data_IF_803281730934
#
_entry.id   IF_803281730934
#
_cell.length_a   1.000
_cell.length_b   1.000
_cell.length_c   1.000
_cell.angle_alpha   90.00
_cell.angle_beta   90.00
_cell.angle_gamma   90.00
#
_symmetry.space_group_name_H-M   'P 1'
#
loop_
_entity.id
_entity.type
_entity.pdbx_description
1 polymer ?
#
# COMPACT_ATOMS: atom_id res chain seq x y z
N UNK A 1 25.70 -31.94 17.70
CA UNK A 1 25.36 -30.33 16.86
C UNK A 1 23.70 -30.31 17.10
N UNK A 2 23.70 -29.65 17.89
CA UNK A 2 21.90 -29.30 17.48
C UNK A 2 21.87 -28.30 17.04
N UNK A 3 20.98 -28.76 15.17
CA UNK A 3 19.94 -28.43 14.62
C UNK A 3 19.09 -27.84 15.36
N UNK A 4 18.67 -26.66 15.79
CA UNK A 4 17.58 -26.19 16.32
C UNK A 4 16.93 -25.75 14.94
N UNK A 5 15.76 -26.39 14.01
CA UNK A 5 15.50 -25.93 12.90
C UNK A 5 13.83 -25.23 13.52
N UNK A 6 14.07 -23.95 14.15
CA UNK A 6 13.23 -23.01 14.24
C UNK A 6 12.28 -23.15 13.62
N UNK A 7 11.23 -23.50 13.37
CA UNK A 7 9.51 -23.73 12.79
C UNK A 7 9.03 -22.30 12.25
N UNK A 8 9.62 -22.27 10.98
CA UNK A 8 9.28 -20.63 10.20
C UNK A 8 7.85 -20.49 10.08
N UNK A 9 7.06 -20.35 11.04
CA UNK A 9 5.46 -20.16 11.18
C UNK A 9 5.51 -18.84 10.02
N UNK A 10 4.31 -19.44 9.40
CA UNK A 10 4.11 -18.45 7.90
C UNK A 10 2.83 -18.30 8.00
N UNK A 11 2.29 -16.88 8.00
CA UNK A 11 0.93 -16.36 8.06
C UNK A 11 0.30 -17.11 9.07
N UNK A 12 -0.87 -16.61 9.94
CA UNK A 12 -1.45 -17.37 10.83
C UNK A 12 -3.23 -16.70 10.52
N UNK A 13 -3.43 -15.90 9.74
CA UNK A 13 -4.70 -15.72 9.32
C UNK A 13 -4.73 -15.41 7.78
N UNK A 14 -5.16 -16.20 6.97
CA UNK A 14 -5.74 -15.87 5.84
C UNK A 14 -7.16 -15.60 5.16
N UNK A 15 -7.49 -15.01 4.50
CA UNK A 15 -9.41 -14.67 4.07
C UNK A 15 -9.18 -14.32 3.06
N UNK A 16 -10.27 -14.87 2.28
CA UNK A 16 -10.74 -14.78 1.44
C UNK A 16 -12.41 -14.29 0.87
N UNK A 17 -12.89 -13.31 0.59
CA UNK A 17 -14.41 -12.99 0.62
C UNK A 17 -14.64 -12.45 -0.98
N UNK A 18 -16.04 -13.48 -1.06
CA UNK A 18 -17.09 -13.46 -2.22
C UNK A 18 -18.01 -12.62 -1.92
N UNK A 19 -17.98 -11.11 -2.51
CA UNK A 19 -19.91 -10.94 -2.17
C UNK A 19 -20.86 -10.72 -3.58
N UNK A 20 -19.85 -10.71 -4.75
CA UNK A 20 -20.14 -10.93 -6.17
C UNK A 20 -19.45 -11.57 -6.85
N UNK A 21 -20.10 -13.22 -7.30
CA UNK A 21 -19.13 -14.29 -7.58
C UNK A 21 -19.30 -13.81 -9.01
N UNK A 22 -20.02 -12.91 -9.84
CA UNK A 22 -20.05 -12.55 -11.22
C UNK A 22 -19.13 -12.01 -11.63
N UNK A 23 -18.12 -11.29 -10.63
CA UNK A 23 -17.09 -10.17 -11.04
C UNK A 23 -17.69 -8.98 -11.86
N UNK A 24 -18.84 -8.62 -11.53
CA UNK A 24 -19.16 -7.23 -12.01
C UNK A 24 -19.04 -6.01 -10.94
N UNK A 25 -19.38 -6.48 -10.19
CA UNK A 25 -18.91 -5.37 -8.58
C UNK A 25 -17.31 -5.13 -8.30
N UNK A 26 -16.90 -3.97 -9.28
CA UNK A 26 -15.45 -3.98 -8.71
C UNK A 26 -14.82 -4.39 -7.28
N UNK A 27 -15.66 -4.08 -5.98
CA UNK A 27 -15.37 -4.59 -4.74
C UNK A 27 -15.90 -5.90 -4.36
N UNK A 28 -16.30 -6.94 -5.23
CA UNK A 28 -17.14 -7.93 -5.41
C UNK A 28 -16.21 -9.05 -4.77
N UNK A 29 -14.92 -9.31 -4.72
CA UNK A 29 -13.85 -10.14 -4.23
C UNK A 29 -12.38 -9.47 -3.40
N UNK A 30 -12.37 -9.94 -2.63
CA UNK A 30 -11.13 -9.49 -2.26
C UNK A 30 -10.09 -10.54 -0.97
N UNK A 31 -8.84 -10.23 -0.58
CA UNK A 31 -8.26 -11.26 -0.24
C UNK A 31 -7.16 -10.65 0.83
N UNK A 32 -7.28 -11.34 2.13
CA UNK A 32 -5.79 -10.57 3.07
C UNK A 32 -5.41 -11.77 3.63
N UNK A 33 -3.91 -11.27 4.14
CA UNK A 33 -3.54 -11.95 4.86
C UNK A 33 -2.43 -11.38 6.17
N UNK A 34 -2.87 -12.11 7.47
CA UNK A 34 -1.48 -11.63 8.88
C UNK A 34 -0.97 -12.74 8.88
N UNK A 35 0.17 -12.41 9.91
CA UNK A 35 1.18 -13.23 10.87
C UNK A 35 1.28 -12.07 12.24
N UNK A 36 1.75 -13.16 12.80
CA UNK A 36 2.68 -12.64 14.25
C UNK A 36 3.65 -13.15 14.24
N UNK A 37 4.04 -13.87 13.42
CA UNK A 37 5.86 -14.33 13.24
C UNK A 37 6.39 -13.20 12.46
N UNK A 38 8.05 -13.32 12.88
CA UNK A 38 8.76 -12.51 12.40
C UNK A 38 9.14 -12.74 10.85
N UNK A 39 8.65 -13.51 10.16
CA UNK A 39 9.04 -13.82 9.09
C UNK A 39 7.56 -13.38 7.70
N UNK A 40 7.20 -12.44 7.69
CA UNK A 40 6.42 -11.87 6.83
C UNK A 40 6.19 -12.15 5.39
N UNK A 41 7.95 -11.43 5.17
CA UNK A 41 8.04 -12.36 3.78
C UNK A 41 7.87 -13.20 3.56
N UNK A 42 7.75 -14.39 3.89
CA UNK A 42 8.21 -16.13 3.72
C UNK A 42 6.83 -16.46 4.26
N UNK A 43 5.40 -15.38 3.84
CA UNK A 43 4.25 -15.69 3.55
C UNK A 43 4.18 -15.25 2.21
N UNK A 44 3.81 -16.33 1.12
CA UNK A 44 3.54 -15.83 0.17
C UNK A 44 2.13 -15.50 0.06
N UNK A 45 2.17 -14.21 -0.64
CA UNK A 45 0.55 -13.78 -1.25
C UNK A 45 0.91 -13.73 -2.78
N UNK A 46 0.26 -14.14 -3.57
CA UNK A 46 0.68 -14.19 -5.64
C UNK A 46 -0.93 -13.70 -5.73
N UNK A 47 -1.01 -12.50 -6.45
CA UNK A 47 -2.29 -12.46 -7.39
C UNK A 47 -1.73 -12.31 -8.82
N UNK A 48 -2.74 -13.65 -9.42
CA UNK A 48 -2.68 -13.41 -10.80
C UNK A 48 -3.47 -12.05 -11.28
N UNK A 49 -2.84 -11.30 -11.77
CA UNK A 49 -3.29 -10.30 -13.05
C UNK A 49 -4.15 -10.06 -13.93
N UNK A 50 -3.54 -11.77 -14.47
CA UNK A 50 -4.18 -12.01 -15.94
C UNK A 50 -5.44 -13.22 -15.80
N UNK A 51 -5.38 -13.61 -14.76
CA UNK A 51 -6.43 -15.02 -14.25
C UNK A 51 -7.63 -14.07 -12.96
N UNK A 52 -7.41 -13.08 -12.16
CA UNK A 52 -8.24 -12.70 -11.56
C UNK A 52 -8.26 -13.18 -10.10
N UNK A 53 -7.24 -14.13 -9.47
CA UNK A 53 -6.93 -15.07 -8.73
C UNK A 53 -5.86 -14.78 -7.79
N UNK A 54 -6.06 -14.82 -6.17
CA UNK A 54 -4.65 -14.87 -5.46
C UNK A 54 -4.83 -16.32 -4.71
N UNK A 55 -3.95 -16.48 -4.43
CA UNK A 55 -3.05 -17.47 -3.65
C UNK A 55 -2.39 -17.16 -2.47
N UNK A 56 -2.86 -17.56 -1.21
CA UNK A 56 -2.53 -17.04 0.11
C UNK A 56 -1.68 -18.76 0.14
N UNK A 57 -0.52 -18.44 0.59
CA UNK A 57 0.25 -19.69 1.80
C UNK A 57 1.00 -19.52 2.97
N UNK A 58 0.59 -20.16 4.00
CA UNK A 58 0.93 -20.76 5.29
C UNK A 58 1.36 -21.91 5.45
N UNK A 59 1.43 -21.73 6.97
CA UNK A 59 1.45 -23.04 7.62
C UNK A 59 2.65 -23.21 9.07
N UNK A 60 2.97 -24.55 9.15
CA UNK A 60 4.40 -24.26 10.11
C UNK A 60 5.36 -25.17 9.78
N UNK A 61 5.20 -25.59 8.55
CA UNK A 61 5.90 -26.30 7.45
C UNK A 61 7.68 -25.43 7.42
N UNK A 62 7.97 -26.15 6.56
CA UNK A 62 9.10 -25.67 5.91
C UNK A 62 9.40 -25.06 5.12
N UNK A 63 9.89 -23.60 5.06
CA UNK A 63 9.45 -23.16 3.89
C UNK A 63 9.91 -23.33 2.06
N UNK A 64 10.96 -24.35 1.95
CA UNK A 64 11.05 -25.00 0.75
C UNK A 64 10.10 -25.55 0.49
N UNK A 65 9.63 -26.36 1.14
CA UNK A 65 8.34 -27.02 0.87
C UNK A 65 6.68 -26.21 0.75
N UNK A 66 6.62 -25.28 1.49
CA UNK A 66 5.98 -24.27 0.61
C UNK A 66 6.44 -23.83 -0.32
N UNK A 67 7.17 -23.44 -0.65
CA UNK A 67 7.62 -22.64 -2.36
C UNK A 67 7.51 -24.34 -3.18
N UNK A 68 7.77 -25.20 -2.97
CA UNK A 68 7.38 -26.31 -3.71
C UNK A 68 5.68 -26.49 -4.02
N UNK A 69 5.00 -26.58 -2.80
CA UNK A 69 3.64 -26.23 -2.90
C UNK A 69 3.01 -24.98 -3.63
N UNK A 70 3.26 -23.92 -3.58
CA UNK A 70 2.99 -22.69 -4.05
C UNK A 70 3.52 -23.23 -5.91
N UNK A 71 4.54 -23.50 -6.08
CA UNK A 71 5.38 -23.72 -7.24
C UNK A 71 3.94 -24.64 -8.02
N UNK A 72 3.81 -25.92 -7.61
CA UNK A 72 2.97 -26.74 -7.83
C UNK A 72 1.21 -26.44 -8.09
N UNK A 73 1.08 -25.69 -6.91
CA UNK A 73 -0.37 -25.03 -7.31
C UNK A 73 -0.82 -23.53 -8.13
N UNK A 74 0.45 -23.25 -8.36
CA UNK A 74 0.39 -22.43 -9.86
C UNK A 74 0.58 -22.92 -10.88
N UNK A 75 1.77 -23.78 -11.17
CA UNK A 75 1.40 -24.65 -12.63
C UNK A 75 0.24 -24.96 -13.03
N UNK A 76 -0.48 -26.20 -11.59
CA UNK A 76 -2.29 -26.32 -11.67
C UNK A 76 -2.46 -25.66 -11.94
N UNK A 77 -2.81 -24.03 -11.31
CA UNK A 77 -3.71 -23.09 -12.03
C UNK A 77 -3.68 -22.55 -13.77
N UNK A 78 -2.34 -21.97 -13.89
CA UNK A 78 -1.94 -21.95 -15.20
C UNK A 78 -2.32 -23.08 -16.38
N UNK A 79 -2.24 -24.51 -15.86
CA UNK A 79 -3.03 -25.40 -16.59
C UNK A 79 -4.73 -25.34 -16.49
N UNK A 80 -5.48 -24.64 -15.85
CA UNK A 80 -6.93 -24.63 -16.19
C UNK A 80 -7.36 -25.75 -14.28
N UNK A 81 -6.55 -25.77 -13.98
CA UNK A 81 -6.88 -26.34 -12.96
C UNK A 81 -7.96 -25.58 -11.76
N UNK A 82 -9.31 -26.13 -10.99
CA UNK A 82 -10.06 -25.56 -10.07
C UNK A 82 -9.05 -24.59 -8.81
N UNK A 83 -9.84 -24.28 -7.91
CA UNK A 83 -8.79 -23.76 -6.91
C UNK A 83 -9.19 -24.73 -5.82
N UNK A 84 -10.10 -25.87 -5.89
CA UNK A 84 -10.10 -26.70 -4.61
C UNK A 84 -9.20 -27.81 -5.48
N UNK A 85 -8.91 -28.54 -6.88
CA UNK A 85 -7.58 -28.64 -6.87
C UNK A 85 -6.13 -28.74 -6.95
N UNK A 86 -6.24 -27.15 -6.58
CA UNK A 86 -5.04 -26.40 -6.92
C UNK A 86 -4.33 -26.47 -5.22
N UNK A 87 -5.42 -26.48 -3.82
CA UNK A 87 -5.12 -26.08 -2.80
C UNK A 87 -5.07 -27.59 -2.32
N UNK A 88 -5.94 -28.45 -3.31
CA UNK A 88 -5.26 -30.09 -2.59
C UNK A 88 -3.68 -30.65 -2.40
N UNK A 89 -3.12 -29.61 -3.78
CA UNK A 89 -2.07 -29.80 -3.57
C UNK A 89 -0.62 -29.72 -2.88
N UNK A 90 -1.02 -28.69 -1.71
CA UNK A 90 -0.79 -28.33 -0.28
C UNK A 90 -0.55 -29.61 0.77
N UNK A 91 -1.63 -30.25 0.60
CA UNK A 91 -1.72 -31.80 1.68
C UNK A 91 -0.55 -32.62 1.23
N UNK A 92 0.32 -32.47 0.00
CA UNK A 92 1.37 -33.47 -0.34
C UNK A 92 2.93 -32.56 0.66
N UNK A 93 2.57 -31.66 1.65
CA UNK A 93 3.38 -30.92 2.04
C UNK A 93 3.21 -30.57 3.55
N UNK A 94 4.20 -31.64 4.33
CA UNK A 94 3.86 -31.20 5.92
C UNK A 94 3.63 -29.28 6.39
N UNK A 95 2.72 -29.31 6.92
CA UNK A 95 2.59 -28.31 7.61
C UNK A 95 2.01 -27.14 7.08
N UNK A 96 1.76 -27.36 5.41
CA UNK A 96 1.45 -26.39 4.75
C UNK A 96 0.08 -26.31 4.45
N UNK A 97 -0.51 -25.15 4.24
CA UNK A 97 -1.72 -24.76 3.48
C UNK A 97 -1.75 -23.87 2.32
N UNK A 98 -2.85 -24.00 1.60
CA UNK A 98 -3.23 -23.07 0.78
C UNK A 98 -4.74 -22.53 0.70
N UNK A 99 -4.55 -21.22 0.39
CA UNK A 99 -5.78 -20.61 0.32
C UNK A 99 -5.80 -19.89 -1.45
N UNK A 100 -6.94 -21.04 -2.22
CA UNK A 100 -6.51 -20.16 -3.71
C UNK A 100 -8.11 -19.27 -3.94
N UNK A 101 -8.14 -18.29 -4.25
CA UNK A 101 -9.68 -18.10 -4.91
C UNK A 101 -9.42 -16.88 -5.68
N UNK A 102 -11.00 -16.36 -6.12
CA UNK A 102 -11.31 -15.53 -7.30
C UNK A 102 -12.86 -15.12 -7.68
N UNK A 103 -13.42 -14.13 -7.86
CA UNK A 103 -14.84 -13.82 -7.85
C UNK A 103 -15.66 -14.82 -8.49
N UNK A 104 -14.87 -15.25 -9.93
CA UNK A 104 -15.85 -16.02 -10.60
C UNK A 104 -15.51 -17.50 -10.73
N UNK A 105 -14.53 -18.22 -9.74
CA UNK A 105 -13.89 -19.52 -9.50
C UNK A 105 -14.10 -19.69 -8.40
N UNK A 106 -14.48 -19.10 -7.46
CA UNK A 106 -14.84 -19.53 -6.02
C UNK A 106 -13.63 -19.81 -5.62
N UNK A 107 -13.58 -20.20 -4.40
CA UNK A 107 -12.38 -20.27 -3.25
C UNK A 107 -12.12 -21.60 -2.68
N UNK A 108 -10.93 -22.04 -2.34
CA UNK A 108 -10.58 -22.95 -1.64
C UNK A 108 -9.81 -22.83 -0.99
N UNK A 109 -9.62 -23.69 0.54
CA UNK A 109 -8.67 -23.92 1.17
C UNK A 109 -7.85 -25.63 1.03
N UNK A 110 -6.84 -25.77 1.20
CA UNK A 110 -6.19 -27.39 1.30
C UNK A 110 -4.83 -27.46 2.35
N UNK A 111 -4.34 -28.59 2.65
CA UNK A 111 -3.07 -28.51 3.73
C UNK A 111 -3.40 -28.87 5.08
N UNK A 112 -2.55 -28.35 5.81
CA UNK A 112 -2.50 -28.21 6.79
C UNK A 112 -3.59 -26.60 7.62
N UNK A 113 -4.84 -27.21 8.20
CA UNK A 113 -5.63 -25.68 7.94
C UNK A 113 -6.19 -25.79 9.43
N UNK A 114 -7.06 -24.46 9.64
CA UNK A 114 -8.16 -24.22 11.08
C UNK A 114 -9.19 -23.27 10.47
N UNK A 115 -10.18 -23.83 9.76
CA UNK A 115 -10.78 -22.60 8.76
C UNK A 115 -12.36 -23.01 8.97
N UNK A 116 -12.97 -21.84 9.11
CA UNK A 116 -14.52 -21.63 8.54
C UNK A 116 -15.28 -21.46 7.51
N UNK A 117 -15.60 -22.22 6.65
CA UNK A 117 -16.61 -22.01 5.84
C UNK A 117 -17.87 -21.53 5.65
N UNK A 118 -18.04 -19.97 5.10
CA UNK A 118 -18.86 -18.91 5.23
C UNK A 118 -19.71 -19.48 3.47
N UNK A 119 -20.43 -19.64 3.71
CA UNK A 119 -21.88 -19.57 2.29
C UNK A 119 -22.85 -18.84 2.65
N UNK A 120 -22.93 -17.70 2.25
CA UNK A 120 -24.46 -16.48 1.80
C UNK A 120 -25.19 -17.06 1.13
N UNK A 121 -26.17 -17.42 1.08
CA UNK A 121 -27.30 -18.12 0.17
C UNK A 121 -28.20 -16.57 -0.50
N UNK A 122 -28.86 -16.48 -1.55
CA UNK A 122 -29.58 -15.76 -2.10
C UNK A 122 -30.80 -15.19 -1.50
N UNK A 123 -31.44 -16.23 -0.45
CA UNK A 123 -32.33 -15.59 0.50
C UNK A 123 -31.77 -14.95 1.50
N UNK A 124 -30.29 -14.53 1.66
CA UNK A 124 -29.92 -14.16 3.09
C UNK A 124 -29.46 -15.05 4.03
N UNK A 125 -29.75 -16.68 3.73
CA UNK A 125 -29.53 -17.64 4.90
C UNK A 125 -27.75 -17.45 4.68
N UNK A 126 -27.09 -17.39 6.21
CA UNK A 126 -25.87 -17.72 6.61
C UNK A 126 -25.39 -19.06 7.17
N UNK A 127 -24.47 -19.86 6.21
CA UNK A 127 -24.05 -20.98 6.70
C UNK A 127 -22.52 -21.20 7.17
N UNK A 128 -22.21 -21.53 8.30
CA UNK A 128 -21.02 -21.32 8.72
C UNK A 128 -20.43 -22.81 9.18
N UNK A 129 -19.83 -23.50 8.48
CA UNK A 129 -19.31 -24.80 8.91
C UNK A 129 -17.62 -24.30 8.98
N UNK A 130 -17.24 -25.46 10.09
CA UNK A 130 -16.57 -25.31 10.73
C UNK A 130 -15.15 -26.41 9.75
N UNK A 131 -14.11 -26.65 9.46
CA UNK A 131 -13.18 -27.56 8.58
C UNK A 131 -11.78 -27.18 9.17
N UNK A 132 -11.06 -28.53 9.55
CA UNK A 132 -10.13 -29.03 10.29
C UNK A 132 -9.31 -30.62 9.02
N UNK A 133 -8.58 -29.85 7.47
CA UNK A 133 -8.25 -30.63 7.14
C UNK A 133 -9.34 -31.31 5.93
N UNK A 134 -8.76 -32.01 5.11
CA UNK A 134 -9.37 -32.20 3.70
C UNK A 134 -8.47 -31.06 2.37
N UNK A 135 -9.86 -31.03 1.90
CA UNK A 135 -9.92 -29.84 0.72
C UNK A 135 -11.20 -29.54 0.87
N UNK A 136 -11.48 -27.57 1.33
CA UNK A 136 -12.94 -27.44 1.47
C UNK A 136 -12.98 -26.22 0.21
N UNK A 137 -13.87 -26.25 -0.34
CA UNK A 137 -14.31 -24.89 -0.94
C UNK A 137 -15.57 -24.31 -0.83
N UNK A 138 -15.46 -23.16 -1.70
CA UNK A 138 -16.76 -22.39 -1.72
C UNK A 138 -16.99 -22.02 -3.48
N UNK A 139 -18.03 -23.24 -3.80
CA UNK A 139 -17.91 -23.21 -4.90
C UNK A 139 -18.01 -22.06 -5.93
N UNK A 140 -18.03 -22.44 -7.47
CA UNK A 140 -18.12 -21.43 -8.14
C UNK A 140 -19.54 -20.83 -8.37
N UNK A 141 -19.41 -19.31 -8.43
CA UNK A 141 -21.07 -18.80 -8.42
C UNK A 141 -21.89 -18.78 -7.21
N UNK A 142 -21.05 -19.24 -6.07
CA UNK A 142 -21.79 -18.63 -4.80
C UNK A 142 -20.83 -17.58 -3.89
N UNK A 143 -21.77 -16.96 -3.22
CA UNK A 143 -21.23 -16.11 -2.10
C UNK A 143 -21.02 -16.74 -0.90
N UNK A 144 -19.69 -16.04 -0.42
CA UNK A 144 -19.40 -16.85 0.94
C UNK A 144 -17.51 -16.08 1.15
N UNK A 145 -17.37 -16.69 2.15
CA UNK A 145 -15.88 -16.34 2.92
C UNK A 145 -15.46 -18.15 3.05
N UNK A 146 -13.91 -17.89 2.86
CA UNK A 146 -12.75 -18.80 3.97
C UNK A 146 -12.30 -17.89 4.90
N UNK A 147 -12.38 -18.34 6.10
CA UNK A 147 -11.32 -17.47 7.13
C UNK A 147 -10.57 -18.55 7.76
N UNK A 148 -9.78 -18.80 7.67
CA UNK A 148 -8.26 -19.44 8.49
C UNK A 148 -7.75 -18.66 9.78
N UNK A 149 -7.50 -19.30 10.88
CA UNK A 149 -6.92 -18.57 12.06
C UNK A 149 -6.20 -19.38 12.81
N UNK A 150 -5.13 -19.40 13.52
CA UNK A 150 -4.51 -20.07 14.55
C UNK A 150 -3.69 -19.15 15.11
N UNK A 151 -3.12 -19.31 16.71
CA UNK A 151 -2.02 -18.61 17.42
C UNK A 151 -1.00 -18.91 16.89
N UNK A 152 -0.06 -17.68 16.41
CA UNK A 152 1.31 -18.10 16.64
C UNK A 152 2.11 -18.38 17.83
N UNK A 153 3.02 -19.28 17.97
CA UNK A 153 4.05 -19.42 19.31
C UNK A 153 4.81 -18.11 19.80
N UNK A 154 4.11 -17.39 21.04
CA UNK A 154 4.72 -16.12 21.52
C UNK A 154 3.83 -15.05 21.08
N UNK A 155 2.43 -15.66 20.59
CA UNK A 155 1.43 -14.67 21.04
C UNK A 155 0.68 -14.46 22.08
N UNK A 156 0.52 -13.15 22.60
CA UNK A 156 0.40 -12.43 23.73
C UNK A 156 -0.87 -12.82 24.39
N UNK A 157 -1.67 -13.47 23.26
CA UNK A 157 -3.08 -13.81 23.50
C UNK A 157 -3.58 -14.93 22.74
N UNK A 158 -2.67 -16.02 23.00
CA UNK A 158 -2.97 -17.40 22.77
C UNK A 158 -4.08 -18.09 22.65
N UNK A 159 -4.48 -19.12 22.73
CA UNK A 159 -5.70 -19.88 22.93
C UNK A 159 -7.11 -19.21 22.36
N UNK A 160 -6.66 -17.74 21.34
CA UNK A 160 -8.42 -17.20 21.38
C UNK A 160 -8.37 -17.69 19.90
N UNK A 161 -7.95 -18.02 19.20
CA UNK A 161 -8.07 -18.03 17.91
C UNK A 161 -9.12 -19.04 17.14
N UNK A 162 -9.57 -19.74 18.20
CA UNK A 162 -10.70 -20.55 17.84
C UNK A 162 -12.03 -19.89 18.16
N UNK A 163 -12.07 -18.84 19.52
CA UNK A 163 -13.19 -17.99 19.71
C UNK A 163 -13.05 -16.84 18.01
N UNK A 164 -12.16 -16.24 17.66
CA UNK A 164 -11.68 -15.17 17.06
C UNK A 164 -12.53 -15.39 15.88
N UNK A 165 -11.90 -16.40 15.04
CA UNK A 165 -12.13 -17.65 14.03
C UNK A 165 -13.65 -17.77 13.65
N UNK A 166 -14.63 -18.20 14.50
CA UNK A 166 -15.67 -18.06 14.72
C UNK A 166 -15.82 -16.87 14.65
N UNK A 167 -15.97 -16.28 15.64
CA UNK A 167 -16.85 -14.84 15.75
C UNK A 167 -16.56 -14.07 14.46
N UNK A 168 -15.26 -14.05 13.73
CA UNK A 168 -14.53 -12.89 12.91
C UNK A 168 -15.70 -14.02 11.14
N UNK A 169 -15.69 -15.51 11.31
CA UNK A 169 -16.69 -15.91 10.59
C UNK A 169 -17.81 -15.31 10.36
N UNK A 170 -18.77 -15.35 11.07
CA UNK A 170 -20.08 -15.00 12.01
C UNK A 170 -20.10 -13.63 11.38
N UNK A 171 -19.17 -12.91 11.35
CA UNK A 171 -19.14 -11.16 10.98
C UNK A 171 -18.91 -11.10 9.38
N UNK A 172 -17.98 -12.00 9.07
CA UNK A 172 -18.50 -11.73 7.07
C UNK A 172 -19.29 -12.21 6.79
N UNK A 173 -19.85 -13.40 7.36
CA UNK A 173 -21.42 -14.06 6.79
C UNK A 173 -22.56 -12.85 7.22
N UNK A 174 -22.82 -12.34 8.03
CA UNK A 174 -23.68 -11.04 8.44
C UNK A 174 -22.84 -9.48 7.48
N UNK A 175 -22.04 -9.84 6.78
CA UNK A 175 -22.01 -8.36 6.19
C UNK A 175 -21.56 -8.66 4.74
N UNK A 176 -21.51 -9.62 4.29
CA UNK A 176 -22.16 -10.02 2.87
C UNK A 176 -23.03 -10.53 2.52
N UNK A 177 -24.62 -11.04 3.46
CA UNK A 177 -25.58 -10.88 3.82
C UNK A 177 -26.27 -9.31 3.56
N UNK A 178 -25.23 -8.57 4.21
CA UNK A 178 -26.37 -6.92 4.35
C UNK A 178 -25.34 -5.97 3.13
N UNK A 179 -25.00 -6.39 2.47
CA UNK A 179 -24.62 -6.24 0.87
C UNK A 179 -23.04 -5.22 1.07
N UNK A 180 -22.30 -5.47 2.17
CA UNK A 180 -20.87 -4.50 2.07
C UNK A 180 -19.97 -5.33 1.54
N UNK A 181 -19.43 -4.67 0.92
CA UNK A 181 -18.29 -4.84 -0.14
C UNK A 181 -17.46 -5.78 0.48
N UNK A 182 -16.38 -6.49 -0.53
CA UNK A 182 -15.79 -8.01 0.02
C UNK A 182 -14.16 -6.93 0.64
N UNK A 183 -13.99 -6.43 -0.48
CA UNK A 183 -12.59 -5.26 -0.08
C UNK A 183 -13.20 -4.32 1.74
N UNK A 184 -14.21 -4.08 1.63
CA UNK A 184 -14.46 -3.40 3.40
C UNK A 184 -14.29 -4.70 4.21
N UNK A 185 -14.93 -5.95 4.28
CA UNK A 185 -15.38 -6.91 5.07
C UNK A 185 -13.84 -7.75 5.38
N UNK A 186 -12.81 -8.02 4.46
CA UNK A 186 -11.29 -8.28 4.24
C UNK A 186 -11.04 -7.31 5.11
N UNK A 187 -11.19 -5.95 5.58
CA UNK A 187 -10.40 -5.19 6.27
C UNK A 187 -10.87 -4.72 7.83
N UNK A 188 -12.15 -5.14 7.89
CA UNK A 188 -13.03 -5.83 9.31
C UNK A 188 -12.63 -6.93 9.90
N UNK A 189 -12.67 -7.71 9.00
CA UNK A 189 -11.88 -9.46 9.65
C UNK A 189 -10.36 -9.17 10.02
N UNK A 190 -9.73 -8.63 8.90
CA UNK A 190 -8.15 -8.30 9.57
C UNK A 190 -8.31 -7.53 10.86
N UNK A 191 -9.02 -6.35 11.22
CA UNK A 191 -8.93 -5.52 12.43
C UNK A 191 -9.59 -6.63 13.44
N UNK A 192 -10.81 -6.73 13.38
CA UNK A 192 -11.04 -8.20 14.29
C UNK A 192 -9.76 -8.95 14.68
N UNK A 193 -9.44 -10.01 14.02
CA UNK A 193 -8.20 -10.61 14.14
C UNK A 193 -6.89 -9.85 14.70
N UNK A 194 -6.43 -8.95 14.14
CA UNK A 194 -5.52 -8.03 14.99
C UNK A 194 -5.74 -7.54 16.37
N UNK A 195 -7.33 -7.02 17.02
CA UNK A 195 -7.32 -6.46 18.40
C UNK A 195 -7.74 -7.93 19.11
N UNK A 196 -8.47 -8.88 18.61
CA UNK A 196 -8.72 -10.20 19.58
C UNK A 196 -7.92 -11.30 19.24
N UNK A 197 -7.04 -11.43 18.42
CA UNK A 197 -6.22 -12.83 18.15
C UNK A 197 -4.91 -12.65 18.71
N UNK A 198 -4.72 -11.13 18.38
CA UNK A 198 -3.01 -10.48 18.35
C UNK A 198 -2.16 -10.91 17.26
N UNK A 199 -2.99 -11.52 16.31
CA UNK A 199 -2.36 -11.78 15.04
C UNK A 199 -2.30 -10.91 13.92
N UNK A 200 -1.50 -9.77 14.65
CA UNK A 200 -1.81 -8.39 13.99
C UNK A 200 -0.61 -7.85 13.12
N UNK A 201 -0.16 -8.71 12.70
CA UNK A 201 0.93 -7.85 11.65
C UNK A 201 0.31 -8.31 9.75
N UNK A 202 0.42 -7.22 9.25
CA UNK A 202 -0.28 -7.34 8.36
C UNK A 202 0.35 -7.85 7.08
N UNK A 203 0.05 -8.48 6.03
CA UNK A 203 0.42 -9.00 5.14
C UNK A 203 0.11 -8.28 3.44
N UNK A 204 -1.09 -7.47 3.64
CA UNK A 204 -1.55 -6.79 2.85
C UNK A 204 -2.76 -7.26 2.36
N UNK A 205 -3.52 -6.85 1.66
CA UNK A 205 -4.55 -7.04 1.05
C UNK A 205 -4.69 -7.04 -0.71
N UNK A 206 -5.65 -7.71 -1.13
CA UNK A 206 -6.15 -7.29 -2.49
C UNK A 206 -7.35 -7.17 -2.74
N UNK A 207 -7.79 -6.43 -3.82
CA UNK A 207 -9.00 -6.19 -4.42
C UNK A 207 -8.81 -7.11 -5.98
N UNK A 208 -9.67 -8.78 -6.05
CA UNK A 208 -9.47 -9.33 -6.91
C UNK A 208 -10.60 -9.26 -8.09
N UNK A 209 -11.39 -8.51 -8.20
CA UNK A 209 -11.64 -8.19 -9.24
C UNK A 209 -11.07 -6.67 -10.17
N UNK A 210 -10.42 -5.75 -9.27
CA UNK A 210 -9.91 -4.86 -9.40
C UNK A 210 -8.49 -4.90 -9.64
N UNK A 211 -7.88 -5.79 -9.50
CA UNK A 211 -6.61 -6.29 -9.34
C UNK A 211 -5.61 -5.03 -8.49
N UNK A 212 -6.35 -4.41 -7.66
CA UNK A 212 -5.62 -3.62 -6.96
C UNK A 212 -4.96 -4.17 -5.55
N UNK A 213 -3.78 -3.79 -5.27
CA UNK A 213 -3.28 -4.13 -4.23
C UNK A 213 -2.16 -3.24 -3.02
N UNK A 214 -2.43 -3.20 -2.01
CA UNK A 214 -1.39 -2.44 -0.79
C UNK A 214 -0.03 -2.93 -0.79
N UNK A 215 0.24 -3.64 -1.56
CA UNK A 215 1.70 -4.38 -2.16
C UNK A 215 2.34 -4.47 -0.64
N UNK A 216 3.29 -3.90 -0.64
CA UNK A 216 4.31 -3.52 0.20
C UNK A 216 4.25 -2.87 1.81
N UNK A 217 3.09 -2.43 1.80
CA UNK A 217 2.30 -1.02 2.62
C UNK A 217 2.74 -1.13 4.20
N UNK A 218 2.23 -2.63 4.28
CA UNK A 218 2.69 -3.46 5.98
C UNK A 218 3.63 -4.11 6.22
N UNK A 219 4.39 -4.45 5.08
CA UNK A 219 5.48 -5.37 5.13
C UNK A 219 6.60 -4.27 5.98
N UNK A 220 7.35 -4.73 6.64
CA UNK A 220 8.73 -4.35 7.29
C UNK A 220 9.98 -4.30 6.00
N UNK A 221 10.93 -3.24 6.57
CA UNK A 221 11.84 -3.15 5.17
C UNK A 221 13.00 -4.55 5.50
N UNK A 222 13.25 -4.99 6.89
CA UNK A 222 14.17 -5.98 6.91
C UNK A 222 13.67 -7.12 6.56
N UNK A 223 13.90 -8.67 6.27
CA UNK A 223 13.91 -9.48 6.08
C UNK A 223 14.16 -9.91 7.67
N UNK A 224 12.94 -10.93 8.19
CA UNK A 224 12.71 -12.16 9.25
C UNK A 224 12.64 -10.63 10.65
N UNK A 225 11.68 -9.94 10.68
CA UNK A 225 11.14 -8.86 11.07
C UNK A 225 9.70 -8.46 11.11
N UNK A 226 9.28 -7.95 11.84
CA UNK A 226 7.24 -7.98 12.04
C UNK A 226 7.17 -7.05 10.98
N UNK A 227 6.02 -7.27 10.35
CA UNK A 227 5.06 -6.60 9.51
C UNK A 227 4.54 -4.90 10.43
N UNK A 228 3.79 -4.14 9.92
CA UNK A 228 2.90 -3.30 10.49
C UNK A 228 1.52 -3.69 11.49
N UNK A 229 1.10 -3.45 12.62
CA UNK A 229 0.72 -3.82 13.42
C UNK A 229 -0.75 -3.11 12.86
N UNK A 230 -1.70 -3.84 12.30
CA UNK A 230 -3.11 -3.93 11.76
C UNK A 230 -4.15 -3.00 12.86
N UNK A 231 -3.52 -3.19 14.48
CA UNK A 231 -4.09 -2.70 15.40
C UNK A 231 -4.04 -1.51 15.84
N UNK A 232 -3.36 -0.35 15.59
CA UNK A 232 -2.77 1.00 15.62
C UNK A 232 -2.83 1.67 14.10
N UNK A 233 -2.49 2.80 15.04
CA UNK A 233 -2.87 4.04 13.67
C UNK A 233 -1.67 3.58 12.82
N UNK A 234 -2.20 4.52 11.34
CA UNK A 234 -1.34 4.45 10.76
C UNK A 234 -0.22 5.52 9.89
N UNK A 235 -1.45 6.85 10.05
CA UNK A 235 -1.37 7.92 9.10
C UNK A 235 -2.42 8.86 9.61
N UNK A 236 -1.84 10.22 9.13
CA UNK A 236 -2.12 11.51 9.44
C UNK A 236 -2.94 12.12 8.07
N UNK A 237 -3.83 12.54 8.04
CA UNK A 237 -4.51 13.03 6.61
C UNK A 237 -5.53 14.02 6.93
N UNK A 238 -4.88 15.35 5.99
CA UNK A 238 -5.17 16.82 5.44
C UNK A 238 -6.36 16.51 4.50
N UNK A 239 -7.66 16.45 5.34
CA UNK A 239 -8.79 16.22 3.80
C UNK A 239 -9.09 17.44 2.97
N UNK A 240 -8.59 18.84 3.38
CA UNK A 240 -8.57 19.78 2.79
C UNK A 240 -7.77 19.99 1.13
N UNK A 241 -6.35 20.09 1.74
CA UNK A 241 -4.75 20.20 0.87
C UNK A 241 -4.44 19.02 0.61
N UNK A 242 -4.65 17.58 1.18
CA UNK A 242 -4.34 16.61 0.58
C UNK A 242 -2.49 16.09 1.46
N UNK A 243 -2.48 17.05 1.91
CA UNK A 243 -1.22 16.68 2.97
C UNK A 243 -1.30 15.45 4.05
N UNK A 244 -0.43 14.60 3.81
CA UNK A 244 -0.35 13.33 5.05
C UNK A 244 0.82 13.20 5.07
N UNK A 245 1.01 12.07 6.57
CA UNK A 245 2.07 11.93 7.02
C UNK A 245 1.88 10.61 7.54
N UNK A 246 3.08 9.82 7.86
CA UNK A 246 2.36 8.33 8.53
C UNK A 246 3.38 8.39 9.64
N UNK A 247 2.80 7.09 10.42
CA UNK A 247 3.70 6.93 12.09
C UNK A 247 5.02 6.51 11.80
N UNK A 248 6.07 7.02 12.72
CA UNK A 248 5.63 8.10 14.21
C UNK A 248 5.83 9.35 13.46
N UNK A 249 6.30 9.73 12.44
CA UNK A 249 6.47 11.02 11.67
C UNK A 249 5.28 12.23 12.45
N UNK A 250 4.06 11.33 12.13
CA UNK A 250 2.72 11.64 12.32
C UNK A 250 2.19 12.25 13.45
N UNK A 251 3.38 12.01 14.86
CA UNK A 251 2.91 12.24 16.16
C UNK A 251 3.75 13.45 16.02
N UNK A 252 4.29 14.07 15.22
CA UNK A 252 4.88 15.75 15.32
C UNK A 252 3.91 16.63 14.77
N UNK A 253 2.68 16.33 14.40
CA UNK A 253 1.94 17.01 13.38
C UNK A 253 -0.07 17.37 14.14
N UNK A 254 -0.64 17.87 14.99
CA UNK A 254 -1.94 18.43 15.31
C UNK A 254 -2.58 18.80 14.63
N UNK A 255 -2.18 19.55 13.33
CA UNK A 255 -2.75 20.68 11.89
C UNK A 255 -2.15 20.38 10.93
N UNK A 256 -2.57 19.99 9.90
CA UNK A 256 -1.98 20.38 8.66
C UNK A 256 -0.79 21.20 8.51
N UNK A 257 0.47 21.56 8.29
CA UNK A 257 1.54 22.23 8.16
C UNK A 257 1.40 23.29 6.90
N UNK A 258 0.49 22.80 6.08
CA UNK A 258 0.39 23.70 5.00
C UNK A 258 -1.09 24.83 4.94
N UNK A 259 -2.38 23.94 5.49
CA UNK A 259 -3.02 24.63 5.11
C UNK A 259 -3.94 25.03 6.56
N UNK A 260 -3.02 24.50 7.89
CA UNK A 260 -3.32 24.53 8.93
C UNK A 260 -5.02 24.05 9.75
N UNK A 261 -5.57 23.67 8.83
CA UNK A 261 -6.60 22.87 8.77
C UNK A 261 -6.24 21.39 9.98
N UNK A 262 -7.56 20.65 10.23
CA UNK A 262 -7.50 19.62 11.52
C UNK A 262 -7.02 18.33 10.70
N UNK A 263 -5.82 17.46 10.98
CA UNK A 263 -5.80 15.90 10.44
C UNK A 263 -6.76 15.09 10.75
N UNK A 264 -7.20 14.40 10.18
CA UNK A 264 -7.76 13.01 9.96
C UNK A 264 -7.04 11.83 10.30
N UNK A 265 -6.75 11.30 11.26
CA UNK A 265 -5.92 9.67 11.83
C UNK A 265 -7.07 8.66 11.45
N UNK A 266 -6.02 8.27 10.70
CA UNK A 266 -6.70 6.87 10.20
C UNK A 266 -5.77 5.40 10.74
N UNK A 267 -6.33 4.51 11.00
CA UNK A 267 -6.00 3.23 11.41
C UNK A 267 -5.47 2.39 10.28
N UNK A 268 -4.68 1.61 10.19
CA UNK A 268 -3.80 0.43 9.37
C UNK A 268 -4.92 -0.05 8.69
N UNK A 269 -5.84 -0.62 9.47
CA UNK A 269 -6.97 -0.93 8.43
C UNK A 269 -7.70 -0.22 7.77
N UNK A 270 -8.42 0.83 8.28
CA UNK A 270 -8.44 1.94 7.42
C UNK A 270 -7.74 2.05 6.41
N UNK A 271 -6.40 2.59 6.21
CA UNK A 271 -6.01 2.51 4.93
C UNK A 271 -5.51 1.28 4.20
N UNK A 272 -5.81 0.12 4.59
CA UNK A 272 -5.78 -1.09 3.95
C UNK A 272 -7.00 -1.14 3.17
N UNK A 273 -8.50 -0.87 3.45
CA UNK A 273 -9.04 -1.04 3.00
C UNK A 273 -9.76 0.14 2.00
N UNK A 274 -9.14 1.65 2.03
CA UNK A 274 -9.21 2.48 1.25
C UNK A 274 -8.89 2.53 0.44
N UNK A 275 -7.28 1.65 0.14
CA UNK A 275 -6.54 1.19 -0.78
C UNK A 275 -6.80 0.47 -2.01
N UNK A 276 -7.36 -0.62 -1.12
CA UNK A 276 -8.55 -2.07 -1.63
C UNK A 276 -9.59 -1.30 -2.48
N UNK A 277 -10.04 -0.36 -2.26
CA UNK A 277 -11.81 -0.23 -2.12
C UNK A 277 -12.00 0.74 -3.66
N UNK A 278 -12.11 0.36 -4.56
CA UNK A 278 -12.69 1.36 -5.72
C UNK A 278 -13.78 1.64 -5.54
N UNK A 279 -13.89 3.59 -4.93
CA UNK A 279 -15.22 3.72 -4.96
C UNK A 279 -15.46 4.36 -6.81
N UNK A 280 -16.76 4.79 -6.12
CA UNK A 280 -17.29 5.53 -7.60
C UNK A 280 -16.83 6.99 -8.10
N UNK A 281 -15.56 7.34 -7.00
CA UNK A 281 -14.42 8.17 -7.52
C UNK A 281 -12.69 7.50 -7.40
N UNK A 282 -12.80 6.34 -7.42
CA UNK A 282 -11.43 5.66 -7.05
C UNK A 282 -10.90 6.04 -8.26
N UNK A 283 -9.50 6.48 -8.25
CA UNK A 283 -8.37 6.62 -9.60
C UNK A 283 -7.28 5.91 -9.18
N UNK A 284 -7.47 4.42 -10.38
CA UNK A 284 -6.00 4.41 -10.28
C UNK A 284 -5.06 5.02 -10.63
N UNK A 285 -3.91 4.61 -10.12
CA UNK A 285 -2.33 5.50 -10.34
C UNK A 285 -1.40 4.76 -9.93
N UNK A 286 -0.43 4.58 -11.45
CA UNK A 286 0.88 4.01 -11.72
C UNK A 286 1.71 5.09 -11.57
N UNK A 287 2.79 4.51 -10.96
CA UNK A 287 4.39 5.79 -11.02
C UNK A 287 5.54 4.95 -11.45
N UNK A 288 5.90 5.41 -12.32
CA UNK A 288 6.95 4.48 -13.13
C UNK A 288 8.42 5.49 -13.40
N UNK A 289 9.80 5.31 -13.71
CA UNK A 289 10.82 5.78 -13.76
C UNK A 289 11.75 6.13 -12.50
N UNK A 290 11.37 5.61 -11.28
CA UNK A 290 11.83 5.75 -10.10
C UNK A 290 11.43 5.09 -8.91
N UNK A 291 12.93 4.55 -8.41
CA UNK A 291 12.33 3.45 -7.75
C UNK A 291 12.49 4.02 -5.85
N UNK A 292 12.30 5.34 -5.88
CA UNK A 292 12.55 6.33 -4.30
C UNK A 292 11.50 5.75 -3.54
N UNK A 293 11.65 5.61 -2.97
CA UNK A 293 10.99 4.72 -1.65
C UNK A 293 9.76 6.05 -1.29
N UNK A 294 8.54 6.10 -1.07
CA UNK A 294 7.34 6.46 -0.71
C UNK A 294 6.90 7.35 -1.87
N UNK A 295 7.68 7.43 -2.95
CA UNK A 295 7.67 8.20 -4.64
C UNK A 295 6.24 7.80 -4.69
N UNK A 296 5.92 6.61 -5.08
CA UNK A 296 4.68 5.89 -5.25
C UNK A 296 3.37 6.79 -4.91
N UNK A 297 3.60 6.40 -3.36
CA UNK A 297 2.22 6.78 -2.47
C UNK A 297 1.98 8.23 -2.55
N UNK A 298 2.74 8.93 -2.26
CA UNK A 298 2.80 10.68 -2.34
C UNK A 298 2.08 11.14 -3.94
N UNK A 299 2.89 10.56 -4.94
CA UNK A 299 2.10 10.20 -6.02
C UNK A 299 0.82 10.26 -6.27
N UNK A 300 0.58 9.31 -5.59
CA UNK A 300 -0.88 8.67 -5.63
C UNK A 300 -1.69 9.27 -4.90
N UNK A 301 -1.61 10.12 -3.91
CA UNK A 301 -2.33 10.99 -3.35
C UNK A 301 -2.57 12.41 -4.04
N UNK A 302 -1.19 13.00 -4.42
CA UNK A 302 -0.87 14.18 -5.50
C UNK A 302 -1.87 14.05 -6.65
N UNK A 303 -2.42 12.97 -7.47
CA UNK A 303 -2.74 12.41 -8.27
C UNK A 303 -4.31 12.60 -7.97
N UNK A 304 -4.59 11.69 -7.06
CA UNK A 304 -6.00 11.11 -6.63
C UNK A 304 -6.60 12.98 -6.24
N UNK A 305 -6.04 13.86 -5.45
CA UNK A 305 -6.12 15.05 -5.15
C UNK A 305 -6.72 15.66 -6.22
N UNK A 306 -5.90 15.85 -7.02
CA UNK A 306 -5.81 16.52 -8.11
C UNK A 306 -7.08 16.41 -9.16
N UNK A 307 -7.30 14.94 -9.34
CA UNK A 307 -8.27 14.19 -10.36
C UNK A 307 -9.83 14.29 -9.34
N UNK A 308 -9.50 14.40 -8.17
CA UNK A 308 -11.23 14.63 -7.53
C UNK A 308 -11.56 16.03 -7.33
N UNK A 309 -10.51 17.03 -7.62
CA UNK A 309 -10.60 18.58 -7.48
C UNK A 309 -10.42 18.93 -8.97
N UNK A 310 -10.30 18.61 -10.03
CA UNK A 310 -9.68 19.00 -11.44
C UNK A 310 -10.38 18.45 -12.78
N UNK A 311 -10.87 16.47 -12.02
CA UNK A 311 -11.05 16.06 -13.16
C UNK A 311 -9.78 15.23 -14.00
N UNK A 312 -10.15 14.23 -14.61
CA UNK A 312 -8.57 13.64 -15.37
C UNK A 312 -8.21 14.93 -16.46
N UNK A 313 -7.68 15.82 -15.92
CA UNK A 313 -6.79 16.94 -16.68
C UNK A 313 -5.31 16.51 -16.74
N UNK A 314 -4.49 16.07 -17.77
CA UNK A 314 -2.70 15.90 -17.46
C UNK A 314 -2.72 17.40 -16.78
N UNK A 315 -2.67 18.27 -17.42
CA UNK A 315 -2.50 19.82 -17.60
C UNK A 315 -2.62 20.07 -16.08
N UNK A 316 -3.79 19.93 -15.68
CA UNK A 316 -3.80 20.32 -13.64
C UNK A 316 -3.17 19.05 -12.69
N UNK A 317 -2.97 17.99 -13.14
CA UNK A 317 -2.36 17.16 -12.95
C UNK A 317 -1.11 16.90 -12.54
N UNK A 318 -0.02 17.18 -13.80
CA UNK A 318 1.37 17.92 -13.62
C UNK A 318 1.64 19.07 -12.95
N UNK A 319 0.57 20.17 -13.15
CA UNK A 319 0.87 21.26 -12.06
C UNK A 319 0.86 21.09 -10.92
N UNK A 320 -0.61 19.80 -10.23
CA UNK A 320 -0.21 19.19 -8.65
C UNK A 320 1.07 18.49 -8.18
N UNK A 321 1.46 17.83 -9.12
CA UNK A 321 2.77 17.16 -9.23
C UNK A 321 3.71 18.04 -9.18
N UNK A 322 4.11 19.08 -9.83
CA UNK A 322 5.18 20.18 -9.70
C UNK A 322 4.99 20.73 -8.73
N UNK A 323 3.85 21.36 -8.25
CA UNK A 323 3.69 21.96 -6.84
C UNK A 323 4.31 20.97 -5.73
N UNK A 324 3.79 19.67 -5.81
CA UNK A 324 4.32 18.68 -4.81
C UNK A 324 6.29 18.50 -4.44
N UNK A 325 6.80 18.80 -6.56
CA UNK A 325 7.86 19.02 -6.27
C UNK A 325 8.38 20.07 -5.60
N UNK A 326 8.20 21.11 -5.95
CA UNK A 326 8.26 22.51 -5.61
C UNK A 326 8.07 23.07 -3.95
N UNK A 327 7.20 21.67 -3.36
CA UNK A 327 7.19 22.03 -1.78
C UNK A 327 8.00 21.16 -0.97
N UNK A 328 8.58 20.12 -1.95
CA UNK A 328 9.48 19.40 -1.26
C UNK A 328 8.55 17.58 -0.52
N UNK A 329 7.48 17.77 -1.37
CA UNK A 329 6.67 16.32 -0.98
C UNK A 329 6.79 15.31 -1.72
N UNK A 330 7.36 15.81 -2.79
CA UNK A 330 7.74 14.92 -3.65
C UNK A 330 9.01 15.16 -4.50
N UNK A 331 10.51 14.09 -3.74
CA UNK A 331 11.50 15.09 -4.17
C UNK A 331 12.57 13.67 -4.79
N UNK A 332 13.86 13.96 -5.46
CA UNK A 332 14.38 13.31 -6.24
C UNK A 332 14.04 12.67 -7.50
N UNK A 333 12.81 13.26 -8.13
CA UNK A 333 12.21 13.26 -9.69
C UNK A 333 12.84 14.67 -9.96
N UNK A 334 12.70 14.79 -11.34
CA UNK A 334 12.45 16.40 -12.04
C UNK A 334 10.87 16.54 -12.02
N UNK A 335 10.74 17.83 -12.90
CA UNK A 335 9.34 18.27 -13.07
C UNK A 335 8.96 17.19 -14.42
N UNK A 336 7.18 17.20 -14.15
CA UNK A 336 6.37 16.42 -15.60
C UNK A 336 5.77 17.03 -15.59
N UNK A 337 5.57 17.00 -17.29
CA UNK A 337 5.06 17.86 -18.28
C UNK A 337 3.72 16.66 -18.72
N UNK A 338 2.78 17.16 -19.05
CA UNK A 338 1.70 16.56 -19.62
C UNK A 338 1.71 15.33 -20.39
N UNK A 339 2.84 15.46 -21.14
CA UNK A 339 3.10 14.57 -22.02
C UNK A 339 3.48 13.35 -21.07
N UNK A 340 4.19 13.70 -20.09
CA UNK A 340 4.85 12.42 -19.52
C UNK A 340 3.41 11.73 -18.32
N UNK A 341 2.19 11.62 -18.28
CA UNK A 341 1.22 11.61 -18.03
C UNK A 341 0.28 10.50 -19.54
N UNK A 342 0.00 9.24 -18.60
CA UNK A 342 -1.13 8.48 -19.42
C UNK A 342 -2.28 8.55 -18.77
N UNK A 343 -2.98 9.93 -19.01
CA UNK A 343 -4.50 10.07 -18.53
C UNK A 343 -5.70 9.22 -19.40
N UNK A 344 -6.08 8.14 -18.76
CA UNK A 344 -7.21 7.47 -19.41
C UNK A 344 -8.57 7.75 -18.21
N UNK A 345 -9.47 8.30 -18.63
CA UNK A 345 -10.79 8.69 -18.26
C UNK A 345 -11.18 7.59 -17.52
N UNK A 346 -11.55 6.95 -18.80
CA UNK A 346 -12.58 5.87 -19.38
C UNK A 346 -12.74 4.94 -18.44
N UNK A 347 -11.11 4.07 -17.60
CA UNK A 347 -10.86 3.13 -16.93
C UNK A 347 -10.22 3.89 -15.58
N UNK A 348 -10.21 5.12 -15.37
CA UNK A 348 -9.95 5.99 -14.71
C UNK A 348 -9.04 6.03 -14.09
N UNK A 349 -7.79 5.88 -14.74
CA UNK A 349 -6.37 5.31 -14.74
C UNK A 349 -5.58 6.59 -15.05
N UNK A 350 -4.23 6.91 -14.20
CA UNK A 350 -3.41 7.74 -14.95
C UNK A 350 -2.11 7.15 -14.20
N UNK A 351 -1.32 7.14 -15.29
CA UNK A 351 0.05 7.15 -15.30
C UNK A 351 1.23 8.15 -15.72
N UNK A 352 1.97 8.05 -14.66
CA UNK A 352 2.91 9.00 -14.19
C UNK A 352 4.31 8.66 -14.34
N UNK A 353 5.24 9.47 -15.45
CA UNK A 353 6.52 8.90 -15.85
C UNK A 353 7.27 9.95 -15.42
N UNK A 354 8.11 9.41 -14.18
CA UNK A 354 9.34 10.25 -13.66
C UNK A 354 10.70 9.94 -14.39
N UNK A 355 11.58 11.24 -14.28
CA UNK A 355 12.88 10.89 -14.67
C UNK A 355 13.63 11.49 -13.45
N UNK A 356 14.39 10.54 -12.84
CA UNK A 356 15.68 10.61 -11.54
C UNK A 356 16.19 11.67 -11.30
N UNK A 357 16.08 12.65 -10.56
CA UNK A 357 17.20 13.09 -10.78
C UNK A 357 18.46 13.01 -10.40
N UNK A 358 20.06 13.22 -11.27
CA UNK A 358 21.34 12.78 -10.86
C UNK A 358 21.97 13.27 -9.70
N UNK A 359 22.76 12.22 -9.16
CA UNK A 359 23.45 12.38 -7.86
C UNK A 359 23.32 12.58 -6.95
N UNK A 360 21.94 11.91 -6.67
CA UNK A 360 21.13 11.79 -5.02
C UNK A 360 20.44 13.23 -5.32
N UNK A 361 20.34 14.08 -5.84
CA UNK A 361 19.43 15.31 -5.53
C UNK A 361 18.16 15.09 -4.83
N UNK A 362 17.88 15.89 -4.40
CA UNK A 362 16.42 16.15 -3.52
C UNK A 362 15.42 17.06 -4.44
N UNK A 363 15.84 17.83 -4.94
CA UNK A 363 14.56 18.75 -5.82
C UNK A 363 15.77 19.15 -7.30
N UNK A 364 14.93 19.56 -7.77
CA UNK A 364 15.04 20.08 -9.43
C UNK A 364 16.05 20.91 -9.44
N UNK A 365 16.68 21.33 -10.69
CA UNK A 365 16.95 22.66 -10.40
C UNK A 365 16.11 24.27 -10.36
N UNK A 366 16.15 24.85 -9.75
CA UNK A 366 15.38 25.83 -10.36
C UNK A 366 15.14 26.85 -11.44
N UNK A 367 14.11 26.58 -11.84
CA UNK A 367 13.73 26.90 -13.30
C UNK A 367 13.15 28.49 -12.79
N UNK A 368 14.40 29.30 -12.57
CA UNK A 368 14.37 30.81 -12.49
C UNK A 368 13.43 31.52 -13.43
N UNK A 369 12.73 32.16 -13.27
CA UNK A 369 12.01 33.01 -14.43
C UNK A 369 13.05 34.28 -15.05
N UNK A 370 14.08 34.40 -14.18
CA UNK A 370 15.23 35.55 -14.21
C UNK A 370 16.54 34.97 -14.90
N UNK A 371 16.20 35.06 -16.34
CA UNK A 371 17.65 34.95 -17.17
C UNK A 371 18.87 35.10 -16.63
N UNK A 372 19.34 34.23 -16.90
CA UNK A 372 21.06 33.88 -16.36
C UNK A 372 21.76 35.00 -16.59
N UNK A 373 21.50 35.61 -17.94
CA UNK A 373 21.87 36.96 -18.16
C UNK A 373 21.60 38.11 -17.02
N UNK A 374 20.01 38.20 -16.64
CA UNK A 374 20.00 39.06 -15.95
C UNK A 374 20.82 38.97 -14.19
N UNK A 375 20.93 37.92 -14.15
CA UNK A 375 21.89 37.61 -12.98
C UNK A 375 23.47 37.72 -13.17
N UNK A 376 23.59 37.59 -14.21
CA UNK A 376 25.33 37.96 -14.21
C UNK A 376 25.11 39.29 -14.28
N UNK A 377 24.08 40.36 -15.17
CA UNK A 377 24.11 42.23 -14.97
C UNK A 377 24.38 42.78 -13.56
N UNK A 378 23.14 41.69 -12.78
CA UNK A 378 23.00 42.37 -11.31
C UNK A 378 24.71 42.12 -10.73
N UNK A 379 25.16 40.58 -10.42
CA UNK A 379 26.54 40.56 -10.23
C UNK A 379 27.16 41.58 -10.72
N UNK A 380 27.77 41.48 -11.74
CA UNK A 380 28.53 42.84 -12.40
C UNK A 380 28.08 44.27 -12.29
N UNK A 381 26.94 44.77 -12.06
CA UNK A 381 26.57 46.35 -11.15
C UNK A 381 26.70 46.23 -9.73
N UNK A 382 26.52 44.96 -8.69
CA UNK A 382 27.30 45.02 -7.68
C UNK A 382 28.65 45.16 -7.55
N UNK A 383 29.33 44.60 -8.46
CA UNK A 383 30.84 44.46 -8.37
C UNK A 383 31.21 45.77 -8.76
N UNK A 384 30.79 46.41 -9.98
CA UNK A 384 30.84 47.88 -10.66
C UNK A 384 30.69 49.02 -9.58
N UNK A 385 29.52 48.97 -8.47
CA UNK A 385 29.56 49.75 -7.45
C UNK A 385 30.44 49.63 -6.48
N UNK A 386 30.65 48.46 -6.23
CA UNK A 386 32.05 48.25 -5.20
C UNK A 386 33.25 48.59 -5.64
N UNK A 387 33.64 49.04 -6.84
CA UNK A 387 35.21 49.56 -7.39
C UNK A 387 34.77 51.02 -7.29
N UNK A 388 33.40 51.74 -7.89
CA UNK A 388 32.91 52.64 -7.26
C UNK A 388 33.45 53.68 -5.77
N UNK A 389 33.02 52.90 -5.51
CA UNK A 389 32.99 52.82 -3.41
C UNK A 389 34.16 53.33 -2.88
N UNK A 390 35.18 52.09 -3.53
CA UNK A 390 36.81 52.08 -2.80
C UNK A 390 37.50 52.97 -4.19
N UNK A 391 36.72 53.27 -5.43
CA UNK A 391 37.63 54.66 -5.76
C UNK A 391 37.35 55.84 -5.40
N UNK A 392 36.01 56.15 -4.67
CA UNK A 392 35.56 57.45 -4.11
C UNK A 392 36.43 57.15 -2.72
N UNK A 393 36.83 56.79 -1.54
CA UNK A 393 37.25 56.70 -0.74
C UNK A 393 38.79 56.60 -1.30
N UNK A 394 39.41 55.92 -1.72
CA UNK A 394 40.82 56.33 -2.13
C UNK A 394 41.04 58.32 -2.81
N UNK A 395 40.21 58.10 -3.55
CA UNK A 395 39.80 59.89 -3.68
C UNK A 395 39.66 61.13 -2.72
N UNK A 396 38.42 60.67 -1.44
CA UNK A 396 38.64 60.86 -0.36
C UNK A 396 39.88 61.47 0.91
N UNK A 397 40.58 60.25 0.71
CA UNK A 397 41.59 59.92 1.17
C UNK A 397 43.00 60.38 0.75
N UNK A 398 42.86 61.22 -0.65
CA UNK A 398 43.87 61.58 -1.38
C UNK A 398 43.22 63.31 -1.39
N UNK A 399 42.36 63.62 -1.52
CA UNK A 399 41.65 64.98 -1.49
C UNK A 399 41.92 65.12 0.28
N UNK A 400 41.01 65.12 1.26
CA UNK A 400 41.77 65.34 2.65
C UNK A 400 43.39 65.41 2.60
N UNK A 401 44.37 64.22 2.10
CA UNK A 401 45.46 64.52 2.70
C UNK A 401 46.47 65.68 1.95
N UNK A 402 45.73 66.27 0.38
CA UNK A 402 46.08 67.14 -0.44
C UNK A 402 45.76 68.36 0.14
N UNK A 403 44.99 68.42 1.13
CA UNK A 403 44.36 69.84 1.43
C UNK A 403 45.23 69.89 2.93
N UNK A 404 45.59 68.76 3.71
CA UNK A 404 46.02 68.87 4.72
C UNK A 404 47.52 69.67 4.71
N UNK A 405 48.19 68.67 3.61
CA UNK A 405 49.56 69.56 2.86
C UNK A 405 49.38 71.01 2.48
N UNK A 406 48.22 71.61 2.33
CA UNK A 406 48.01 73.04 1.85
C UNK A 406 48.23 73.94 3.18
N UNK A 407 47.54 73.20 4.14
CA UNK A 407 47.26 74.13 5.33
C UNK A 407 48.62 74.01 6.56
N UNK A 408 49.48 72.79 6.41
CA UNK A 408 50.93 73.21 6.87
C UNK A 408 51.72 73.98 6.14
#
# INVERSE_FOLDING_TARGET
MLFSVMAAASATCNVIVITDPSGEDPNGAAAGSMSFANNMFQSSFIMSKNDGYAMLSGGEGNGTERNYAIIDALGAMQHGSSPAAAAALASGFDGIRLVIGGPSMGAAIGGDYNAYLVVVDNDGTVRITHHEGGVVQLPQGSKGAIIHLRNSAGNPKMGTADRVRRETAVNIGKMIRDGYPATYIVGKAMEEVAKDSGEKYGGGAVNLVSLISTGDMFVPKEVNTTGYPMDENYSKVCLDCGWATGYPDAENYNVCPICNHELEVRSATDVLINEITISKDAVSVSVYGSDKAGLSDITREVVKASVKKYGYNASTIAGSINKGINNGLIVGVDYVEPSDLNVKPDVRAVGVYYNPLPNGRTSPAWNLPINSIVLTILGSIQTAIGFVLIVLVVFRTRLLKSFRDRVS
#
